data_IF_888800727993
#
_entry.id   IF_888800727993
#
_cell.length_a   1.000
_cell.length_b   1.000
_cell.length_c   1.000
_cell.angle_alpha   90.00
_cell.angle_beta   90.00
_cell.angle_gamma   90.00
#
_symmetry.space_group_name_H-M   'P 1'
#
loop_
_entity.id
_entity.type
_entity.pdbx_description
1 polymer ?
#
# COMPACT_ATOMS: atom_id res chain seq x y z
N UNK A 1 -52.39 -73.96 6.24
CA UNK A 1 -50.46 -73.57 6.85
C UNK A 1 -50.40 -73.14 7.36
N UNK A 2 -49.59 -73.85 8.81
CA UNK A 2 -48.60 -74.04 9.26
C UNK A 2 -48.08 -72.67 9.90
N UNK A 3 -48.41 -72.80 11.10
CA UNK A 3 -47.07 -72.11 12.23
C UNK A 3 -45.43 -71.73 11.34
N UNK A 4 -44.56 -71.56 12.45
CA UNK A 4 -44.72 -70.43 13.52
C UNK A 4 -43.36 -69.49 13.88
N UNK A 5 -43.82 -68.81 14.65
CA UNK A 5 -42.44 -68.17 15.31
C UNK A 5 -41.26 -68.43 15.87
N UNK A 6 -39.99 -67.35 15.92
CA UNK A 6 -38.87 -68.07 17.25
C UNK A 6 -37.56 -66.44 16.71
N UNK A 7 -37.74 -65.98 17.99
CA UNK A 7 -37.00 -65.91 18.72
C UNK A 7 -35.22 -66.55 18.78
N UNK A 8 -34.45 -65.70 18.99
CA UNK A 8 -33.31 -66.27 19.79
C UNK A 8 -32.28 -64.67 19.72
N UNK A 9 -31.31 -63.95 20.43
CA UNK A 9 -31.50 -63.81 21.89
C UNK A 9 -29.85 -64.91 21.60
N UNK A 10 -28.75 -64.35 22.27
CA UNK A 10 -27.85 -64.36 22.66
C UNK A 10 -26.94 -63.28 23.36
N UNK A 11 -26.74 -62.51 24.59
CA UNK A 11 -25.37 -63.25 25.21
C UNK A 11 -24.28 -62.28 24.96
N UNK A 12 -23.94 -61.38 25.46
CA UNK A 12 -23.21 -60.99 26.68
C UNK A 12 -21.57 -61.53 26.91
N UNK A 13 -20.63 -60.65 26.56
CA UNK A 13 -19.69 -60.75 27.89
C UNK A 13 -18.87 -59.21 28.14
N UNK A 14 -19.41 -58.75 29.40
CA UNK A 14 -18.38 -57.89 30.03
C UNK A 14 -16.62 -58.31 30.90
N UNK A 15 -15.85 -57.97 30.54
CA UNK A 15 -14.35 -58.03 31.07
C UNK A 15 -13.89 -56.34 31.49
N UNK A 16 -13.84 -56.72 32.22
CA UNK A 16 -13.05 -55.15 33.46
C UNK A 16 -11.66 -55.58 33.48
N UNK A 17 -10.83 -54.00 34.04
CA UNK A 17 -9.89 -54.32 34.73
C UNK A 17 -8.52 -53.74 33.73
N UNK A 18 -8.13 -52.94 33.83
CA UNK A 18 -6.61 -52.38 34.34
C UNK A 18 -6.29 -50.46 34.18
N UNK A 19 -6.27 -50.26 35.26
CA UNK A 19 -5.17 -48.75 35.31
C UNK A 19 -4.21 -48.46 35.44
N UNK A 20 -3.78 -48.25 34.27
CA UNK A 20 -2.12 -47.63 34.53
C UNK A 20 -2.19 -46.18 34.12
N UNK A 21 -1.49 -45.31 35.06
CA UNK A 21 -1.85 -44.07 35.55
C UNK A 21 -0.47 -43.48 34.69
N UNK A 22 -0.11 -42.34 33.80
CA UNK A 22 0.86 -41.93 33.21
C UNK A 22 0.08 -40.48 33.23
N UNK A 23 0.93 -39.21 34.46
CA UNK A 23 1.41 -37.77 33.75
C UNK A 23 1.96 -37.55 32.75
N UNK A 24 2.30 -36.78 32.24
CA UNK A 24 2.01 -35.24 32.71
C UNK A 24 2.03 -34.40 30.83
N UNK A 25 1.43 -33.24 30.81
CA UNK A 25 1.99 -32.24 30.00
C UNK A 25 0.58 -31.68 29.79
N UNK A 26 0.50 -30.49 30.60
CA UNK A 26 -0.74 -29.31 29.95
C UNK A 26 -0.03 -28.43 28.53
N UNK A 27 -1.13 -29.23 27.41
CA UNK A 27 -1.31 -28.37 26.53
C UNK A 27 -1.65 -26.70 26.97
N UNK A 28 -0.60 -26.21 26.42
CA UNK A 28 -0.93 -24.78 26.12
C UNK A 28 -2.01 -24.41 25.53
N UNK A 29 -3.77 -24.44 25.79
CA UNK A 29 -4.85 -23.82 25.42
C UNK A 29 -4.85 -22.43 25.11
N UNK A 30 -3.70 -21.39 24.70
CA UNK A 30 -3.89 -20.48 24.34
C UNK A 30 -4.79 -20.41 23.56
N UNK A 31 -6.40 -19.09 23.81
CA UNK A 31 -7.08 -19.31 22.71
C UNK A 31 -7.45 -18.91 21.37
N UNK A 32 -7.11 -19.97 20.79
CA UNK A 32 -7.35 -19.38 19.03
C UNK A 32 -8.53 -18.98 18.81
N UNK A 33 -8.32 -17.62 19.01
CA UNK A 33 -9.48 -16.86 17.91
C UNK A 33 -9.37 -16.78 16.63
N UNK A 34 -10.49 -16.90 16.11
CA UNK A 34 -11.07 -17.48 14.51
C UNK A 34 -10.31 -16.52 13.82
N UNK A 35 -9.18 -16.39 12.66
CA UNK A 35 -8.92 -16.08 11.56
C UNK A 35 -10.01 -15.49 10.77
N UNK A 36 -10.58 -14.67 10.99
CA UNK A 36 -11.40 -13.50 10.04
C UNK A 36 -10.40 -13.35 9.13
N UNK A 37 -10.53 -13.62 7.52
CA UNK A 37 -9.99 -12.92 6.57
C UNK A 37 -9.72 -11.48 6.57
N UNK A 38 -8.27 -11.07 7.01
CA UNK A 38 -8.21 -9.87 7.38
C UNK A 38 -7.78 -9.09 5.73
N UNK A 39 -9.16 -8.69 5.45
CA UNK A 39 -8.82 -8.16 3.81
C UNK A 39 -8.16 -6.66 3.96
N UNK A 40 -7.23 -6.15 3.32
CA UNK A 40 -6.67 -4.97 2.84
C UNK A 40 -6.88 -3.58 3.62
N UNK A 41 -6.55 -3.01 4.56
CA UNK A 41 -6.71 -2.14 4.94
C UNK A 41 -7.13 -0.84 4.02
N UNK A 42 -8.21 0.00 3.61
CA UNK A 42 -8.66 0.61 2.36
C UNK A 42 -7.17 1.93 2.67
N UNK A 43 -6.76 2.16 3.63
CA UNK A 43 -5.73 3.79 3.56
C UNK A 43 -4.31 2.86 3.52
N UNK A 44 -3.81 1.27 3.25
CA UNK A 44 -2.86 0.89 2.83
C UNK A 44 -2.30 1.06 1.32
N UNK A 45 -3.07 2.01 0.93
CA UNK A 45 -2.48 2.10 -1.01
C UNK A 45 -1.81 3.88 -0.80
N UNK A 46 -1.91 4.13 0.41
CA UNK A 46 -0.65 5.50 0.87
C UNK A 46 0.70 4.57 0.85
N UNK A 47 0.66 4.04 1.41
CA UNK A 47 2.19 2.97 1.90
C UNK A 47 2.35 2.36 0.51
N UNK A 48 1.62 1.59 -0.56
CA UNK A 48 1.97 1.01 -1.41
C UNK A 48 2.66 1.79 -2.62
N UNK A 49 2.75 3.14 -2.73
CA UNK A 49 2.59 3.61 -3.38
C UNK A 49 4.20 3.90 -3.50
N UNK A 50 4.86 3.53 -2.15
CA UNK A 50 6.46 4.27 -1.93
C UNK A 50 7.22 2.86 -1.52
N UNK A 51 6.69 1.65 -0.40
CA UNK A 51 7.04 0.29 -0.20
C UNK A 51 6.79 -0.78 -0.57
N UNK A 52 7.49 -1.67 -1.15
CA UNK A 52 7.49 -2.65 -1.55
C UNK A 52 7.50 -3.95 -0.74
N UNK A 53 6.90 -4.67 -0.73
CA UNK A 53 6.48 -6.11 0.26
C UNK A 53 8.30 -6.13 0.92
N UNK A 54 9.19 -6.98 -0.09
CA UNK A 54 10.35 -7.39 0.30
C UNK A 54 11.50 -6.77 -0.67
N UNK A 55 11.47 -5.20 -0.95
CA UNK A 55 12.16 -4.78 -2.25
C UNK A 55 12.48 -2.80 -1.55
N UNK A 56 13.54 -2.46 -1.78
CA UNK A 56 13.77 -0.74 -1.89
C UNK A 56 12.77 -0.14 -2.73
N UNK A 57 12.09 1.02 -2.85
CA UNK A 57 11.29 1.58 -3.87
C UNK A 57 11.80 3.33 -4.10
N UNK A 58 10.62 3.88 -3.38
CA UNK A 58 10.73 5.20 -2.80
C UNK A 58 11.42 5.43 -1.21
N UNK A 59 10.65 4.37 -0.54
CA UNK A 59 10.88 3.84 0.87
C UNK A 59 11.37 2.76 0.99
N UNK A 60 11.73 2.41 2.49
CA UNK A 60 12.48 0.98 2.40
C UNK A 60 11.01 -0.27 1.92
N UNK A 61 11.51 -0.95 2.72
CA UNK A 61 10.77 -2.78 2.38
C UNK A 61 9.78 -2.93 3.47
N UNK A 62 8.07 -3.62 3.05
CA UNK A 62 7.68 -3.74 4.40
C UNK A 62 8.25 -4.59 5.03
N UNK A 63 9.17 -5.36 4.53
CA UNK A 63 9.86 -6.20 5.87
C UNK A 63 10.97 -6.06 6.84
N UNK A 64 11.23 -4.23 6.28
CA UNK A 64 12.17 -4.07 7.24
C UNK A 64 11.54 -2.63 7.68
N UNK A 65 10.12 -2.57 6.96
CA UNK A 65 9.69 -1.55 8.17
C UNK A 65 8.86 -2.65 9.69
N UNK A 66 8.50 -3.94 9.26
CA UNK A 66 8.04 -4.87 10.01
C UNK A 66 9.31 -5.17 11.39
N UNK A 67 10.80 -4.98 11.27
CA UNK A 67 11.66 -5.60 11.48
C UNK A 67 11.83 -4.13 12.63
N UNK A 68 11.82 -3.06 12.08
CA UNK A 68 11.95 -1.51 12.60
C UNK A 68 10.84 -1.50 13.65
N UNK A 69 9.28 -1.78 13.49
CA UNK A 69 8.42 -1.61 13.96
C UNK A 69 7.79 -2.86 14.18
N UNK A 70 8.49 -4.03 14.86
CA UNK A 70 7.81 -5.19 15.05
C UNK A 70 6.36 -4.80 16.44
N UNK A 71 5.68 -5.87 16.57
CA UNK A 71 4.48 -5.73 17.06
C UNK A 71 3.94 -5.22 18.22
N UNK A 72 5.07 -4.87 19.20
CA UNK A 72 5.47 -4.49 20.62
C UNK A 72 5.61 -3.22 20.36
N UNK A 73 6.22 -2.56 19.15
CA UNK A 73 6.28 -1.18 18.84
C UNK A 73 5.51 -0.31 18.30
N UNK A 74 3.94 -0.43 17.77
CA UNK A 74 2.94 -0.03 17.90
C UNK A 74 2.66 1.11 17.41
N UNK A 75 3.06 2.01 19.22
CA UNK A 75 2.47 3.38 19.55
C UNK A 75 3.68 3.87 18.58
N UNK A 76 5.27 3.61 18.41
CA UNK A 76 6.61 4.26 18.08
C UNK A 76 5.99 3.90 16.28
N UNK A 77 5.30 3.42 16.05
CA UNK A 77 4.86 3.38 13.73
C UNK A 77 4.18 4.39 14.12
N UNK A 78 2.97 4.45 15.10
CA UNK A 78 1.91 5.11 14.77
C UNK A 78 2.75 6.72 14.23
N UNK A 79 3.34 6.78 15.60
CA UNK A 79 4.02 8.29 16.17
C UNK A 79 4.89 8.44 14.60
N UNK A 80 5.18 7.46 14.46
CA UNK A 80 6.42 7.70 13.06
C UNK A 80 5.80 8.30 12.08
N UNK A 81 4.81 7.41 11.44
CA UNK A 81 3.81 8.16 10.48
C UNK A 81 3.20 9.38 10.49
N UNK A 82 2.67 9.64 11.78
CA UNK A 82 2.33 10.63 11.68
C UNK A 82 3.15 11.84 11.51
N UNK A 83 4.13 11.66 12.40
CA UNK A 83 4.99 13.09 12.73
C UNK A 83 6.77 12.05 11.50
N UNK A 84 7.27 12.16 10.83
CA UNK A 84 8.38 11.27 9.79
C UNK A 84 9.40 12.05 9.55
N UNK A 85 10.40 12.06 10.09
CA UNK A 85 11.56 12.83 9.99
C UNK A 85 12.55 12.05 9.08
N UNK A 86 13.87 12.50 8.65
CA UNK A 86 14.69 12.05 7.64
C UNK A 86 15.39 11.18 8.56
N UNK A 87 15.59 9.90 8.25
CA UNK A 87 16.05 8.65 9.25
C UNK A 87 17.34 8.38 8.00
N UNK A 88 17.45 8.54 6.88
CA UNK A 88 18.25 7.94 6.02
C UNK A 88 18.97 8.91 5.27
N UNK A 89 20.09 9.62 4.85
CA UNK A 89 20.46 10.35 4.04
C UNK A 89 20.59 10.15 2.95
N UNK A 90 20.23 8.93 2.30
CA UNK A 90 20.37 8.69 0.60
C UNK A 90 19.16 8.24 0.01
N UNK A 91 18.05 8.47 1.17
CA UNK A 91 16.28 8.44 0.78
C UNK A 91 15.60 9.29 1.08
N UNK A 92 14.85 10.14 0.41
CA UNK A 92 13.81 11.00 0.64
C UNK A 92 13.17 10.75 2.00
N UNK A 93 13.07 11.98 2.43
CA UNK A 93 12.12 11.68 3.85
C UNK A 93 10.44 11.17 3.63
N UNK A 94 10.00 10.42 4.24
CA UNK A 94 8.55 10.07 4.40
C UNK A 94 7.61 11.01 4.05
N UNK A 95 6.49 11.47 3.44
CA UNK A 95 5.78 12.42 4.02
C UNK A 95 4.80 12.20 5.23
N UNK A 96 4.37 12.89 6.05
CA UNK A 96 3.22 12.83 7.10
C UNK A 96 1.94 12.11 6.58
N UNK A 97 1.67 10.97 7.24
CA UNK A 97 0.34 10.38 7.17
C UNK A 97 -0.57 10.94 8.32
N UNK A 98 -0.52 12.14 8.92
CA UNK A 98 -1.37 12.65 9.50
C UNK A 98 -2.80 12.85 8.93
N UNK A 99 -2.89 12.56 8.11
CA UNK A 99 -4.84 12.68 7.02
C UNK A 99 -5.51 11.42 7.75
N UNK A 100 -4.86 10.26 7.76
CA UNK A 100 -4.77 8.31 8.24
C UNK A 100 -5.19 8.71 9.74
N UNK A 101 -6.47 8.20 10.02
CA UNK A 101 -6.50 8.37 11.51
C UNK A 101 -5.82 7.37 12.16
N UNK A 102 -5.67 7.20 13.50
CA UNK A 102 -4.54 6.08 14.50
C UNK A 102 -5.12 4.86 14.48
N UNK A 103 -6.18 4.57 14.16
CA UNK A 103 -6.75 3.01 14.04
C UNK A 103 -6.58 2.85 12.90
N UNK A 104 -6.66 3.40 11.90
CA UNK A 104 -6.46 2.36 10.86
C UNK A 104 -4.80 2.75 10.40
N UNK A 105 -3.84 3.21 11.13
CA UNK A 105 -2.30 3.40 11.26
C UNK A 105 -2.21 2.28 11.55
N UNK A 106 -3.03 1.81 12.87
CA UNK A 106 -2.55 0.53 13.76
C UNK A 106 -3.64 -0.86 12.52
N UNK A 107 -4.56 -0.61 12.21
CA UNK A 107 -4.78 -1.88 10.96
C UNK A 107 -3.54 -1.78 9.75
N UNK A 108 -2.76 -0.70 9.07
CA UNK A 108 -1.82 -0.72 8.13
C UNK A 108 -0.70 -1.51 8.72
N UNK A 109 -0.31 -1.44 10.46
CA UNK A 109 0.74 -1.59 10.79
C UNK A 109 0.84 -3.57 11.13
N UNK A 110 -0.75 -4.14 11.43
CA UNK A 110 -1.19 -5.38 11.54
C UNK A 110 -1.14 -5.57 10.18
N UNK A 111 -1.37 -5.14 8.67
CA UNK A 111 -1.54 -5.77 7.77
C UNK A 111 -0.15 -6.20 7.39
N UNK A 112 0.64 -5.17 7.49
CA UNK A 112 2.65 -4.89 7.28
C UNK A 112 3.37 -6.14 7.79
N UNK A 113 2.65 -6.25 9.21
CA UNK A 113 3.16 -7.86 9.80
C UNK A 113 2.53 -8.65 9.59
N UNK A 114 1.54 -9.01 8.52
CA UNK A 114 0.99 -10.42 8.54
C UNK A 114 1.52 -10.66 6.58
N UNK A 115 1.41 -9.93 5.97
CA UNK A 115 1.81 -9.73 4.48
C UNK A 115 3.12 -9.58 4.48
N UNK A 116 4.11 -9.35 5.44
CA UNK A 116 5.42 -9.88 5.16
C UNK A 116 6.23 -11.04 6.17
N UNK A 117 5.18 -11.89 6.77
CA UNK A 117 5.31 -12.98 7.59
C UNK A 117 6.09 -14.48 6.57
N UNK A 118 7.16 -14.11 6.98
CA UNK A 118 8.01 -15.63 5.96
C UNK A 118 8.66 -14.85 4.81
N UNK A 119 8.41 -13.69 4.77
CA UNK A 119 9.40 -12.81 3.41
C UNK A 119 10.34 -12.57 4.55
N UNK A 120 11.57 -12.76 3.67
CA UNK A 120 13.31 -12.64 3.72
C UNK A 120 13.65 -10.60 3.48
N UNK A 121 14.48 -10.54 4.01
CA UNK A 121 15.40 -9.08 3.48
C UNK A 121 15.44 -9.24 1.93
N UNK A 122 15.24 -7.49 1.73
CA UNK A 122 15.56 -7.57 0.33
C UNK A 122 16.32 -8.68 -0.23
N UNK A 123 15.62 -9.28 -1.50
CA UNK A 123 16.18 -10.28 -2.31
C UNK A 123 16.87 -9.47 -3.37
N UNK A 124 18.10 -10.06 -3.39
CA UNK A 124 18.46 -9.85 -5.27
C UNK A 124 17.57 -9.20 -6.42
N UNK A 125 17.45 -7.79 -6.87
CA UNK A 125 16.71 -6.98 -7.27
C UNK A 125 16.29 -7.83 -8.50
N UNK A 126 14.84 -8.17 -8.73
CA UNK A 126 14.34 -8.44 -9.87
C UNK A 126 14.31 -8.10 -11.03
N UNK A 127 14.70 -9.20 -11.89
CA UNK A 127 15.15 -8.95 -13.40
C UNK A 127 14.08 -8.52 -14.72
N UNK A 128 13.11 -8.62 -13.76
CA UNK A 128 11.96 -7.85 -14.74
C UNK A 128 11.08 -6.78 -13.69
N UNK A 129 10.49 -6.13 -14.40
CA UNK A 129 9.56 -4.77 -13.96
C UNK A 129 8.22 -5.33 -13.08
N UNK A 130 8.15 -5.10 -11.87
CA UNK A 130 7.21 -5.66 -11.30
C UNK A 130 5.48 -4.63 -11.17
N UNK A 131 5.94 -3.88 -12.40
CA UNK A 131 4.87 -2.85 -12.85
C UNK A 131 4.61 -3.67 -14.18
N UNK A 132 4.89 -4.45 -14.66
CA UNK A 132 4.62 -5.02 -16.35
C UNK A 132 3.44 -5.49 -16.03
N UNK A 133 1.84 -4.60 -16.57
CA UNK A 133 0.22 -5.40 -16.55
C UNK A 133 0.00 -4.84 -15.27
N UNK A 134 0.18 -3.90 -14.37
CA UNK A 134 -0.84 -3.53 -13.58
C UNK A 134 -2.15 -2.79 -13.92
N UNK A 135 -3.50 -2.91 -13.35
CA UNK A 135 -4.51 -2.48 -14.24
C UNK A 135 -4.38 -1.03 -13.49
N UNK A 136 -5.30 0.28 -14.17
CA UNK A 136 -5.15 1.41 -13.72
C UNK A 136 -6.86 1.45 -13.01
N UNK A 137 -6.91 2.33 -12.56
CA UNK A 137 -6.08 3.51 -11.86
C UNK A 137 -4.81 3.29 -11.27
N UNK A 138 -3.76 3.41 -11.23
CA UNK A 138 -2.53 3.42 -10.63
C UNK A 138 -1.87 4.65 -9.91
N UNK A 139 -1.48 4.18 -9.30
CA UNK A 139 -0.72 5.63 -8.00
C UNK A 139 0.76 5.37 -8.07
N UNK A 140 1.68 5.76 -8.59
CA UNK A 140 2.81 5.33 -8.52
C UNK A 140 4.08 6.65 -7.62
N UNK A 141 4.42 6.52 -6.57
CA UNK A 141 5.25 7.10 -6.24
C UNK A 141 6.76 7.31 -6.62
N UNK A 142 7.53 8.01 -7.23
CA UNK A 142 8.73 7.50 -8.08
C UNK A 142 9.66 8.78 -8.56
N UNK A 143 11.06 8.39 -8.94
CA UNK A 143 11.30 9.31 -9.49
C UNK A 143 11.31 10.35 -10.94
N UNK A 144 10.79 11.34 -12.01
CA UNK A 144 10.78 11.55 -12.89
C UNK A 144 11.31 12.35 -13.26
N UNK A 145 11.33 12.93 -14.75
CA UNK A 145 12.10 14.50 -15.31
C UNK A 145 11.40 15.35 -14.72
N UNK A 146 11.47 16.53 -14.52
CA UNK A 146 11.20 17.55 -14.41
C UNK A 146 9.92 18.20 -13.42
N UNK A 147 10.05 17.04 -12.50
CA UNK A 147 9.45 17.14 -10.94
C UNK A 147 10.23 16.62 -10.14
N UNK A 148 9.75 17.35 -8.81
CA UNK A 148 10.57 17.18 -7.51
C UNK A 148 10.62 15.74 -7.21
N UNK A 149 11.87 15.40 -6.31
CA UNK A 149 11.64 14.05 -6.02
C UNK A 149 10.46 13.39 -5.49
N UNK A 150 10.14 12.15 -5.79
CA UNK A 150 8.99 11.32 -5.05
C UNK A 150 7.70 11.87 -5.60
N UNK A 151 7.50 12.26 -6.75
CA UNK A 151 6.44 12.90 -7.74
C UNK A 151 5.48 11.67 -7.32
N UNK A 152 4.50 12.06 -7.57
CA UNK A 152 3.00 11.23 -7.53
C UNK A 152 2.73 11.10 -9.12
N UNK A 153 3.02 9.88 -9.75
CA UNK A 153 2.17 9.37 -11.05
C UNK A 153 0.49 8.72 -11.11
N UNK A 154 -0.32 9.42 -11.24
CA UNK A 154 -1.44 9.26 -11.82
C UNK A 154 -1.92 8.49 -12.73
N UNK A 155 -1.62 6.92 -12.96
CA UNK A 155 -2.17 6.72 -14.47
C UNK A 155 -3.42 5.99 -14.59
N UNK A 156 -3.94 7.13 -15.43
CA UNK A 156 -5.53 6.94 -15.17
C UNK A 156 -5.86 6.27 -16.19
N UNK A 157 -6.84 5.15 -16.14
CA UNK A 157 -7.92 4.59 -16.72
C UNK A 157 -8.78 5.28 -17.61
N UNK A 158 -7.76 5.94 -18.90
CA UNK A 158 -8.36 6.35 -20.52
C UNK A 158 -7.64 5.54 -21.32
N UNK A 159 -8.27 5.43 -22.55
CA UNK A 159 -7.71 4.80 -23.98
C UNK A 159 -6.37 5.53 -24.43
N UNK A 160 -6.14 6.55 -24.31
CA UNK A 160 -4.98 6.74 -24.92
C UNK A 160 -3.76 6.89 -22.71
N UNK A 161 -4.07 6.37 -22.25
CA UNK A 161 -3.42 5.65 -20.79
C UNK A 161 -2.56 7.22 -20.57
N UNK A 162 -3.06 8.79 -19.92
CA UNK A 162 -3.27 9.46 -19.82
C UNK A 162 -2.52 9.30 -17.67
N UNK A 163 -1.47 9.91 -18.27
CA UNK A 163 0.15 9.80 -16.74
C UNK A 163 -0.14 11.47 -16.46
N UNK A 164 -0.91 11.76 -15.00
CA UNK A 164 -1.01 13.15 -14.34
C UNK A 164 0.56 12.95 -13.43
N UNK A 165 1.26 13.70 -13.41
CA UNK A 165 2.78 13.72 -12.72
C UNK A 165 2.14 14.83 -11.08
N UNK A 166 1.48 14.21 -10.22
CA UNK A 166 1.74 15.45 -9.21
C UNK A 166 2.84 15.55 -8.33
N UNK A 167 3.38 16.71 -8.55
CA UNK A 167 4.24 17.23 -7.49
C UNK A 167 4.45 17.74 -6.03
N UNK A 168 4.89 16.52 -5.17
CA UNK A 168 5.02 16.94 -3.72
C UNK A 168 5.46 17.97 -3.20
N UNK A 169 6.51 18.79 -3.50
CA UNK A 169 6.79 19.53 -3.27
C UNK A 169 6.39 21.35 -3.66
N UNK A 170 5.63 21.56 -4.68
CA UNK A 170 4.97 22.36 -5.00
C UNK A 170 3.75 22.31 -5.14
N UNK A 171 3.11 21.46 -4.25
CA UNK A 171 2.25 20.48 -4.61
C UNK A 171 0.78 21.28 -5.41
N UNK A 172 1.20 20.62 -6.89
CA UNK A 172 0.50 21.22 -8.34
C UNK A 172 0.30 19.81 -8.94
N UNK A 173 -0.14 19.79 -9.99
CA UNK A 173 -0.04 18.97 -11.59
C UNK A 173 1.25 19.49 -12.12
N UNK A 174 2.21 19.05 -11.89
CA UNK A 174 3.81 19.38 -13.11
C UNK A 174 3.13 19.43 -14.22
N UNK A 175 2.74 17.63 -14.57
CA UNK A 175 2.03 18.26 -16.10
C UNK A 175 1.98 16.46 -16.74
N UNK A 176 0.96 16.22 -17.72
CA UNK A 176 0.50 15.50 -17.79
C UNK A 176 1.41 14.78 -19.51
N UNK A 177 1.43 13.45 -19.49
CA UNK A 177 2.12 12.46 -20.41
C UNK A 177 1.13 12.05 -20.97
N UNK A 178 1.41 11.35 -22.50
CA UNK A 178 0.21 9.86 -22.49
C UNK A 178 1.23 8.68 -22.87
N UNK A 179 0.63 7.48 -22.79
CA UNK A 179 1.18 5.75 -22.76
C UNK A 179 1.66 5.51 -21.91
N UNK A 180 2.38 4.13 -22.35
CA UNK A 180 2.87 3.76 -20.47
C UNK A 180 4.03 4.60 -19.67
N UNK A 181 4.03 4.10 -18.45
CA UNK A 181 4.99 4.90 -17.88
C UNK A 181 6.04 3.16 -17.63
N UNK A 182 7.21 3.35 -17.78
CA UNK A 182 8.13 3.04 -17.22
C UNK A 182 8.90 3.13 -16.06
N UNK A 183 8.82 2.24 -14.81
CA UNK A 183 9.57 2.42 -13.47
C UNK A 183 10.69 1.66 -13.24
N UNK A 184 10.85 1.39 -14.56
CA UNK A 184 12.17 0.06 -14.16
C UNK A 184 13.66 0.39 -14.05
N UNK A 185 14.21 1.51 -14.93
CA UNK A 185 15.22 2.34 -14.70
C UNK A 185 15.40 2.76 -13.48
N UNK A 186 14.54 3.21 -13.07
CA UNK A 186 14.10 3.66 -11.74
C UNK A 186 14.37 2.89 -10.54
N UNK A 187 13.85 1.96 -10.55
CA UNK A 187 13.67 0.66 -9.51
C UNK A 187 15.57 -0.01 -9.46
N UNK A 188 16.15 0.01 -11.01
CA UNK A 188 17.30 -0.91 -10.83
C UNK A 188 18.31 -0.08 -10.47
N UNK A 189 18.28 1.03 -10.72
CA UNK A 189 19.35 2.17 -10.68
C UNK A 189 19.58 2.60 -8.80
N UNK A 190 18.99 2.16 -8.25
CA UNK A 190 18.89 2.54 -7.06
C UNK A 190 18.69 4.14 -6.37
N UNK A 191 17.67 4.84 -6.94
CA UNK A 191 17.51 6.44 -7.10
C UNK A 191 18.34 7.28 -8.00
N UNK A 192 19.11 6.42 -8.76
CA UNK A 192 20.65 7.17 -9.56
C UNK A 192 19.59 7.46 -10.94
N UNK A 193 18.80 6.95 -10.83
CA UNK A 193 17.76 7.37 -12.76
C UNK A 193 16.56 7.48 -12.36
N UNK A 194 16.19 7.95 -13.50
CA UNK A 194 14.64 8.36 -13.69
C UNK A 194 13.49 7.57 -14.11
N UNK A 195 12.30 7.11 -13.94
CA UNK A 195 11.41 6.74 -14.52
C UNK A 195 10.93 7.30 -15.65
N UNK A 196 10.64 6.51 -16.85
CA UNK A 196 10.54 7.10 -18.25
C UNK A 196 8.50 7.36 -18.45
N UNK A 197 8.70 8.41 -18.40
CA UNK A 197 6.97 9.04 -18.34
C UNK A 197 7.08 9.26 -20.06
N UNK A 198 5.67 8.76 -20.55
CA UNK A 198 5.31 8.82 -22.13
C UNK A 198 5.37 10.43 -22.63
N UNK A 199 4.83 10.15 -23.59
CA UNK A 199 4.70 11.80 -24.63
C UNK A 199 4.16 13.09 -23.74
N UNK A 200 4.60 13.78 -23.54
CA UNK A 200 4.20 15.28 -22.61
C UNK A 200 3.22 15.85 -23.50
N UNK A 201 1.93 16.14 -22.94
CA UNK A 201 1.44 16.67 -23.29
C UNK A 201 0.34 18.58 -22.93
N UNK A 202 0.54 18.37 -21.70
CA UNK A 202 0.70 19.33 -21.03
C UNK A 202 1.61 19.63 -19.74
N UNK A 203 2.48 20.73 -19.98
CA UNK A 203 3.06 21.12 -18.57
C UNK A 203 2.44 22.52 -18.08
N UNK A 204 3.20 22.45 -17.07
CA UNK A 204 2.62 23.46 -15.73
C UNK A 204 4.05 24.80 -15.62
N UNK A 205 3.85 25.76 -16.36
CA UNK A 205 5.03 26.79 -16.16
C UNK A 205 5.17 27.69 -14.99
N UNK A 206 4.01 27.09 -13.87
CA UNK A 206 4.06 27.85 -12.30
C UNK A 206 5.20 27.77 -11.49
N UNK A 207 5.66 28.18 -10.72
CA UNK A 207 6.89 28.21 -10.09
C UNK A 207 6.72 26.74 -9.30
N UNK A 208 8.02 26.30 -9.16
CA UNK A 208 8.05 24.80 -8.70
C UNK A 208 8.21 24.94 -6.83
N UNK A 209 8.81 26.02 -6.40
CA UNK A 209 9.10 26.15 -4.89
C UNK A 209 8.21 27.36 -4.57
N UNK A 210 6.99 26.65 -3.86
CA UNK A 210 6.01 27.43 -2.91
C UNK A 210 6.12 27.20 -1.51
N UNK A 211 5.70 27.83 0.05
CA UNK A 211 5.83 27.47 0.88
C UNK A 211 4.93 26.24 1.06
N UNK A 212 4.25 25.15 0.50
CA UNK A 212 3.22 23.99 0.33
C UNK A 212 3.66 23.20 1.32
N UNK A 213 3.01 22.66 1.82
CA UNK A 213 3.38 21.46 2.60
C UNK A 213 2.42 20.10 2.10
N UNK A 214 2.91 19.07 1.47
CA UNK A 214 2.04 17.99 0.91
C UNK A 214 1.82 17.27 2.12
N UNK A 215 0.37 16.91 2.93
CA UNK A 215 0.23 16.48 3.86
C UNK A 215 -0.48 15.11 3.40
N UNK A 216 -0.54 14.14 2.59
CA UNK A 216 -1.13 13.26 1.91
C UNK A 216 -2.05 12.77 0.81
N UNK A 217 -2.91 11.62 0.93
CA UNK A 217 -4.10 11.97 -0.11
C UNK A 217 -5.41 10.96 0.12
N UNK A 218 -6.14 11.00 -0.25
CA UNK A 218 -7.65 10.32 0.19
C UNK A 218 -8.01 9.45 -1.06
N UNK A 219 -7.59 8.18 -1.06
CA UNK A 219 -8.58 7.42 -2.68
C UNK A 219 -10.63 7.98 -2.40
N UNK A 220 -10.89 8.39 -3.39
CA UNK A 220 -12.13 8.92 -3.52
C UNK A 220 -13.07 7.40 -4.19
N UNK A 221 -14.09 7.83 -4.24
CA UNK A 221 -15.31 6.79 -4.57
C UNK A 221 -14.72 5.04 -6.25
N UNK A 222 -13.96 6.38 -6.56
CA UNK A 222 -13.32 6.20 -8.49
C UNK A 222 -12.07 5.40 -8.39
N UNK A 223 -11.04 5.30 -7.00
CA UNK A 223 -10.12 5.06 -6.78
C UNK A 223 -9.24 5.84 -7.46
N UNK A 224 -9.24 7.20 -7.30
CA UNK A 224 -8.48 8.51 -7.51
C UNK A 224 -8.01 9.32 -6.28
N UNK A 225 -6.67 9.94 -6.39
CA UNK A 225 -6.37 10.41 -5.42
C UNK A 225 -7.21 11.59 -4.91
N UNK A 226 -7.59 12.64 -3.95
CA UNK A 226 -7.98 13.33 -3.46
C UNK A 226 -6.59 13.90 -2.55
N UNK A 227 -5.51 14.57 -3.53
CA UNK A 227 -4.42 15.36 -2.55
C UNK A 227 -4.23 16.44 -1.55
N UNK A 228 -3.74 16.32 -0.81
CA UNK A 228 -4.11 17.15 0.62
C UNK A 228 -3.00 18.08 0.89
N UNK A 229 -2.91 19.05 0.88
CA UNK A 229 -1.78 19.73 1.24
C UNK A 229 -2.00 21.41 2.04
N UNK A 230 -1.21 22.06 2.79
CA UNK A 230 -1.41 23.25 3.38
C UNK A 230 -0.35 24.09 2.63
N UNK A 231 -1.13 25.60 2.35
CA UNK A 231 -0.27 26.69 2.26
C UNK A 231 -0.36 27.88 3.82
N UNK A 232 0.72 28.12 4.64
CA UNK A 232 0.45 28.57 5.25
C UNK A 232 -0.15 27.88 7.06
N UNK A 233 -1.54 28.48 7.10
CA UNK A 233 -2.67 27.88 8.15
C UNK A 233 -3.87 27.48 7.52
N UNK A 234 -4.05 27.43 6.01
CA UNK A 234 -4.84 27.18 5.26
C UNK A 234 -4.41 25.78 4.95
N UNK A 235 -5.47 24.89 4.73
CA UNK A 235 -5.45 23.33 4.40
C UNK A 235 -6.66 23.24 2.89
N UNK A 236 -5.91 22.75 1.94
CA UNK A 236 -6.02 22.78 0.29
C UNK A 236 -6.93 21.02 0.10
N UNK A 237 -7.30 21.08 -0.69
CA UNK A 237 -7.57 19.60 -1.66
C UNK A 237 -7.36 19.77 -3.19
N UNK A 238 -6.42 18.73 -3.80
CA UNK A 238 -6.72 18.75 -4.57
C UNK A 238 -7.42 17.05 -5.40
N UNK A 239 -8.36 17.43 -6.11
CA UNK A 239 -9.76 15.94 -6.53
C UNK A 239 -9.41 16.04 -8.08
N UNK A 240 -9.22 14.77 -8.26
CA UNK A 240 -9.10 14.63 -10.12
C UNK A 240 -10.40 14.12 -10.33
N UNK A 241 -10.41 15.12 -11.45
CA UNK A 241 -12.46 14.76 -12.21
C UNK A 241 -12.09 14.10 -13.51
N UNK A 242 -12.71 13.31 -14.21
CA UNK A 242 -12.16 12.67 -15.21
C UNK A 242 -13.78 12.89 -15.80
N UNK A 243 -13.28 13.23 -17.30
CA UNK A 243 -15.41 13.47 -17.88
C UNK A 243 -14.44 12.72 -19.01
N UNK A 244 -15.77 13.03 -20.22
CA UNK A 244 -15.33 12.80 -21.59
C UNK A 244 -14.36 13.12 -22.82
N UNK A 245 -14.30 14.23 -22.75
CA UNK A 245 -14.06 15.35 -22.85
C UNK A 245 -12.65 15.88 -22.51
N UNK A 246 -12.66 16.40 -20.81
CA UNK A 246 -11.88 17.14 -20.03
C UNK A 246 -11.17 16.21 -18.67
N UNK A 247 -10.08 15.97 -18.48
CA UNK A 247 -9.56 16.13 -17.36
C UNK A 247 -9.52 17.06 -16.41
N UNK A 248 -9.63 17.54 -15.41
CA UNK A 248 -9.79 18.27 -14.15
C UNK A 248 -8.77 18.11 -13.13
N UNK A 249 -8.17 18.90 -12.06
CA UNK A 249 -7.34 18.66 -11.01
C UNK A 249 -7.44 19.95 -10.44
N UNK A 250 -8.06 19.66 -9.49
CA UNK A 250 -8.69 21.02 -8.61
C UNK A 250 -9.24 22.21 -9.61
N UNK A 251 -8.85 23.58 -9.41
CA UNK A 251 -9.32 24.47 -10.58
C UNK A 251 -8.77 24.51 -11.99
N UNK A 252 -7.85 23.57 -11.91
CA UNK A 252 -6.99 23.48 -13.59
C UNK A 252 -8.04 22.46 -14.34
N UNK A 253 -7.96 22.72 -15.53
CA UNK A 253 -8.94 22.00 -17.02
C UNK A 253 -7.65 21.48 -17.64
N UNK A 254 -7.75 20.25 -18.13
CA UNK A 254 -6.75 19.80 -19.34
C UNK A 254 -7.91 18.92 -19.83
N UNK A 255 -7.64 19.43 -21.37
CA UNK A 255 -8.65 18.80 -22.36
C UNK A 255 -7.66 17.46 -22.74
N UNK A 256 -8.66 16.24 -22.83
CA UNK A 256 -8.39 15.04 -23.56
C UNK A 256 -8.45 15.53 -25.01
N UNK A 257 -6.91 14.85 -25.00
CA UNK A 257 -6.62 15.12 -27.44
C UNK A 257 -6.97 13.49 -27.46
#
# INVERSE_FOLDING_TARGET
>A
MKRPVSLMLALLSASSLRADKEQDHPTDESPKLPAKEVKEPEAFFNCKACHLPNDVQVGPSLVEIRTAYPAEKLDEFVEWCINPGKKRPEMPQMPSMAHIPKPELAEIHAHILKVTKGLKPPRKRPREDPFKATKRPRIVRTFVPDASPAAIVVCLDTEEKHNLVWDTVGCRVAYVTLGEIDNWPYLRSNGNSLAKVGKTIFTNDSPTKVERVYRGYRIDGNGLPVFLYSDGDQEFRDAIILSSDRLQVGTQSIPLK
#
